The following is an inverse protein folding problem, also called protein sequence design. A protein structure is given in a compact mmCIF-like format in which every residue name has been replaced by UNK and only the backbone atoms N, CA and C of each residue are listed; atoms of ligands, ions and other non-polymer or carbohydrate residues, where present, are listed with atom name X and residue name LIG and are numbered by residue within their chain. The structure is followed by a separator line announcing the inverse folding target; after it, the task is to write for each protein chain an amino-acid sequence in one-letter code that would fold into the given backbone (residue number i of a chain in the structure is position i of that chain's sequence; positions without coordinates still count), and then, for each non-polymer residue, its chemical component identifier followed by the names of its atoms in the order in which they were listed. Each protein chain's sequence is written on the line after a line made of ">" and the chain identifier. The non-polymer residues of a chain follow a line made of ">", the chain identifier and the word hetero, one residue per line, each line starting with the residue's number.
data_IF_163907351770
#
_entry.id   IF_163907351770
#
_cell.length_a   1.000
_cell.length_b   1.000
_cell.length_c   1.000
_cell.angle_alpha   90.00
_cell.angle_beta   90.00
_cell.angle_gamma   90.00
#
_symmetry.space_group_name_H-M   'P 1'
#
loop_
_entity.id
_entity.type
_entity.pdbx_description
1 polymer ?
#
# COMPACT_ATOMS: atom_id res chain seq x y z
N UNK A 1 -38.19 20.86 -13.82
CA UNK A 1 -37.15 20.48 -13.08
C UNK A 1 -36.41 19.17 -12.23
N UNK A 2 -34.97 19.51 -12.55
CA UNK A 2 -34.67 17.90 -12.56
C UNK A 2 -34.48 17.37 -10.97
N UNK A 3 -34.87 16.16 -10.43
CA UNK A 3 -34.73 15.84 -9.09
C UNK A 3 -33.85 15.03 -9.13
N UNK A 4 -32.29 16.30 -8.66
CA UNK A 4 -31.06 15.81 -8.20
C UNK A 4 -30.66 16.13 -6.64
N UNK A 5 -29.68 16.10 -6.10
CA UNK A 5 -29.01 16.56 -5.30
C UNK A 5 -27.98 17.07 -6.15
N UNK A 6 -27.48 18.66 -5.77
CA UNK A 6 -25.97 18.78 -6.13
C UNK A 6 -25.27 19.50 -4.90
N UNK A 7 -23.65 18.89 -4.88
CA UNK A 7 -23.20 19.93 -3.77
C UNK A 7 -22.28 20.83 -4.85
N UNK A 8 -22.89 22.44 -4.21
CA UNK A 8 -22.14 23.40 -4.78
C UNK A 8 -20.43 23.19 -4.97
N UNK A 9 -19.97 23.57 -3.63
CA UNK A 9 -18.68 23.24 -3.36
C UNK A 9 -17.67 22.01 -3.75
N UNK A 10 -18.52 21.04 -3.51
CA UNK A 10 -17.58 19.63 -4.10
C UNK A 10 -17.78 19.05 -5.54
N UNK A 11 -18.96 19.84 -5.81
CA UNK A 11 -19.24 19.29 -7.33
C UNK A 11 -19.85 17.79 -7.92
N UNK A 12 -20.19 17.43 -6.63
CA UNK A 12 -21.03 16.11 -6.18
C UNK A 12 -22.03 16.12 -7.01
N UNK A 13 -23.12 15.13 -7.55
CA UNK A 13 -24.41 15.29 -8.07
C UNK A 13 -24.93 14.08 -8.07
N UNK A 14 -26.22 13.60 -7.18
CA UNK A 14 -26.44 12.56 -6.68
C UNK A 14 -28.27 12.61 -7.97
N UNK A 15 -28.61 11.97 -8.87
CA UNK A 15 -29.83 12.43 -9.48
C UNK A 15 -30.81 11.09 -9.05
N UNK A 16 -31.97 11.11 -9.33
CA UNK A 16 -33.12 9.76 -8.79
C UNK A 16 -32.56 8.89 -9.56
N UNK A 17 -32.32 8.24 -9.47
CA UNK A 17 -32.40 6.78 -10.55
C UNK A 17 -31.00 6.05 -10.61
N UNK A 18 -29.77 6.94 -10.28
CA UNK A 18 -28.79 6.65 -10.27
C UNK A 18 -28.35 5.52 -9.11
N UNK A 19 -27.32 4.57 -9.86
CA UNK A 19 -27.08 3.45 -9.03
C UNK A 19 -25.58 3.69 -7.78
N UNK A 20 -26.15 3.70 -6.81
CA UNK A 20 -25.29 4.05 -5.20
C UNK A 20 -24.77 2.81 -4.32
N UNK A 21 -23.72 2.73 -4.27
CA UNK A 21 -23.31 1.54 -3.53
C UNK A 21 -23.55 2.20 -1.81
N UNK A 22 -24.52 1.98 -0.93
CA UNK A 22 -24.76 2.34 0.58
C UNK A 22 -24.23 1.24 1.41
N UNK A 23 -23.70 2.10 3.04
CA UNK A 23 -23.63 0.93 4.08
C UNK A 23 -25.31 1.36 4.68
N UNK A 24 -25.90 0.44 5.75
CA UNK A 24 -26.96 0.08 6.39
C UNK A 24 -26.38 0.73 7.53
N UNK A 25 -26.90 1.74 8.46
CA UNK A 25 -26.44 2.66 9.39
C UNK A 25 -27.73 1.97 10.64
N UNK A 26 -28.78 2.03 10.47
CA UNK A 26 -29.78 1.34 11.46
C UNK A 26 -30.49 1.32 10.47
N UNK A 27 -31.65 -0.11 11.41
CA UNK A 27 -32.82 -0.50 10.82
C UNK A 27 -33.94 -0.45 11.99
N UNK A 28 -34.76 0.37 11.83
CA UNK A 28 -35.83 0.28 12.81
C UNK A 28 -37.39 -0.35 12.47
N UNK A 29 -37.50 -1.49 12.76
CA UNK A 29 -38.36 -2.73 12.50
C UNK A 29 -40.29 -1.74 12.43
N UNK A 30 -40.78 -0.91 13.85
CA UNK A 30 -41.45 -0.58 14.40
C UNK A 30 -41.75 0.21 13.21
N UNK A 31 -41.17 0.84 12.65
CA UNK A 31 -41.15 2.37 11.77
C UNK A 31 -40.75 2.26 10.13
N UNK A 32 -40.61 1.00 10.01
CA UNK A 32 -40.20 0.34 8.77
C UNK A 32 -39.60 1.33 8.21
N UNK A 33 -38.15 1.68 8.87
CA UNK A 33 -36.96 2.84 8.64
C UNK A 33 -35.87 2.43 8.61
N UNK A 34 -35.18 2.45 7.37
CA UNK A 34 -33.79 2.32 7.38
C UNK A 34 -33.11 3.18 7.12
N UNK A 35 -32.39 3.62 7.59
CA UNK A 35 -30.94 4.53 7.55
C UNK A 35 -29.63 4.35 6.86
N UNK A 36 -29.24 4.77 6.10
CA UNK A 36 -28.20 4.81 4.87
C UNK A 36 -27.05 5.72 5.10
N UNK A 37 -25.71 5.33 5.08
CA UNK A 37 -24.58 6.12 4.48
C UNK A 37 -23.95 6.29 3.15
N UNK A 38 -23.55 6.66 2.33
CA UNK A 38 -22.73 6.71 1.19
C UNK A 38 -21.71 6.30 1.28
N UNK A 39 -20.91 5.03 0.16
CA UNK A 39 -19.36 4.84 0.84
C UNK A 39 -19.14 6.01 -0.24
N UNK A 40 -17.90 6.67 -0.32
CA UNK A 40 -17.46 7.15 -0.96
C UNK A 40 -16.33 6.69 -2.07
N UNK A 41 -15.81 5.15 -1.49
CA UNK A 41 -15.16 4.43 -2.84
C UNK A 41 -16.13 3.34 -2.85
N UNK A 42 -16.04 2.63 -3.85
CA UNK A 42 -16.90 1.58 -4.56
C UNK A 42 -15.80 0.51 -4.40
N UNK A 43 -15.25 0.18 -3.09
CA UNK A 43 -14.28 -0.67 -2.77
C UNK A 43 -15.27 -1.55 -2.41
N UNK A 44 -15.16 -3.35 -2.78
CA UNK A 44 -15.57 -4.62 -2.69
C UNK A 44 -15.60 -4.76 -1.10
N UNK A 45 -17.28 -5.40 -1.05
CA UNK A 45 -17.14 -5.57 0.41
C UNK A 45 -16.28 -5.46 1.63
N UNK A 46 -14.99 -6.76 1.26
CA UNK A 46 -14.03 -6.43 2.10
C UNK A 46 -13.74 -5.05 2.54
N UNK A 47 -12.95 -4.48 1.73
CA UNK A 47 -12.77 -2.90 1.71
C UNK A 47 -13.48 -1.88 2.74
N UNK A 48 -14.61 -2.20 2.09
CA UNK A 48 -15.98 -1.28 3.53
C UNK A 48 -15.83 -2.14 4.24
N UNK A 49 -15.60 -3.22 4.88
CA UNK A 49 -15.81 -3.96 5.64
C UNK A 49 -14.66 -3.61 6.98
N UNK A 50 -13.77 -3.63 5.99
CA UNK A 50 -12.09 -3.20 6.64
C UNK A 50 -12.22 -1.70 7.47
N UNK A 51 -12.68 -1.00 6.38
CA UNK A 51 -13.37 0.95 6.96
C UNK A 51 -14.07 0.92 7.84
N UNK A 52 -15.14 0.04 7.99
CA UNK A 52 -16.07 -0.20 9.01
C UNK A 52 -15.17 -0.66 10.23
N UNK A 53 -14.56 -1.32 10.42
CA UNK A 53 -13.76 -1.81 11.32
C UNK A 53 -12.66 -0.73 12.20
N UNK A 54 -12.40 0.20 11.21
CA UNK A 54 -11.27 1.25 11.54
C UNK A 54 -12.13 2.45 12.14
N UNK A 55 -13.28 2.24 11.70
CA UNK A 55 -14.08 3.33 12.79
C UNK A 55 -14.15 4.73 12.23
N UNK A 56 -14.15 4.94 10.87
CA UNK A 56 -14.16 6.53 10.60
C UNK A 56 -12.78 6.85 10.49
N UNK A 57 -11.33 5.94 10.96
CA UNK A 57 -10.25 6.60 11.51
C UNK A 57 -9.75 7.11 9.59
N UNK A 58 -9.29 8.44 9.41
CA UNK A 58 -8.97 8.70 7.98
C UNK A 58 -7.86 7.72 7.57
N UNK A 59 -8.03 7.86 6.09
CA UNK A 59 -6.87 6.69 6.12
C UNK A 59 -5.54 7.02 6.44
N UNK A 60 -4.94 6.33 6.78
CA UNK A 60 -3.32 6.46 7.08
C UNK A 60 -2.73 7.28 6.79
N UNK A 61 -2.31 8.49 6.65
CA UNK A 61 -1.77 9.39 6.40
C UNK A 61 -0.43 8.66 5.67
N UNK A 62 -0.45 8.41 3.86
CA UNK A 62 0.43 7.91 3.16
C UNK A 62 1.18 7.67 3.92
N UNK A 63 1.98 6.40 4.28
CA UNK A 63 3.08 6.24 5.11
C UNK A 63 4.27 7.21 4.55
N UNK A 64 4.75 8.20 4.62
CA UNK A 64 5.92 8.50 4.34
C UNK A 64 6.67 7.46 4.55
N UNK A 65 7.56 6.71 3.48
CA UNK A 65 8.66 5.98 3.86
C UNK A 65 9.26 6.64 3.97
N UNK A 66 10.08 7.57 5.11
CA UNK A 66 11.34 7.63 5.53
C UNK A 66 12.20 7.24 4.53
N UNK A 67 12.84 8.64 4.02
CA UNK A 67 13.76 8.74 3.09
C UNK A 67 15.20 7.96 2.83
N UNK A 68 14.83 6.38 2.26
CA UNK A 68 16.36 5.91 2.37
C UNK A 68 17.28 6.45 2.58
N UNK A 69 18.16 5.88 3.58
CA UNK A 69 19.54 6.41 3.96
C UNK A 69 20.28 6.64 3.06
N UNK A 70 21.25 7.92 3.17
CA UNK A 70 22.43 8.02 1.86
C UNK A 70 22.95 7.23 1.79
N UNK A 71 23.40 6.74 0.50
CA UNK A 71 24.32 5.73 0.29
C UNK A 71 26.03 6.22 1.28
N UNK A 72 26.55 4.91 1.51
CA UNK A 72 28.06 5.43 2.26
C UNK A 72 28.98 5.75 1.65
N UNK A 73 29.37 6.97 2.15
CA UNK A 73 30.33 7.62 1.57
C UNK A 73 31.66 6.42 0.63
N UNK A 74 31.94 5.38 1.20
CA UNK A 74 33.30 4.66 0.48
C UNK A 74 32.31 4.07 -0.97
N UNK A 75 30.52 4.01 -1.48
CA UNK A 75 29.82 4.08 -2.85
C UNK A 75 29.96 5.57 -3.05
N UNK A 76 30.27 6.57 -2.49
CA UNK A 76 30.07 7.88 -3.29
C UNK A 76 30.82 7.89 -4.75
N UNK A 77 30.42 8.36 -5.56
CA UNK A 77 31.35 8.26 -6.97
C UNK A 77 31.33 7.16 -7.73
N UNK A 78 30.61 5.74 -7.02
CA UNK A 78 30.41 4.77 -8.23
C UNK A 78 29.41 4.37 -8.36
N UNK A 79 29.65 4.28 -10.05
CA UNK A 79 28.54 4.00 -10.96
C UNK A 79 28.13 2.19 -10.28
N UNK A 80 26.78 2.18 -11.22
CA UNK A 80 25.89 0.70 -10.29
C UNK A 80 26.90 -0.62 -10.92
N UNK A 81 27.54 -0.01 -12.29
CA UNK A 81 28.47 -1.08 -12.47
C UNK A 81 29.51 -1.59 -12.43
N UNK A 82 30.26 -0.07 -11.72
CA UNK A 82 31.76 -1.07 -10.96
C UNK A 82 30.97 -1.76 -9.65
N UNK A 83 30.00 -1.36 -8.91
CA UNK A 83 29.38 -1.79 -7.37
C UNK A 83 29.33 -3.23 -7.87
N UNK A 84 28.56 -3.78 -8.86
CA UNK A 84 28.44 -4.96 -8.96
C UNK A 84 29.48 -6.02 -9.70
N UNK A 85 30.26 -5.22 -10.05
CA UNK A 85 31.50 -5.69 -10.67
C UNK A 85 32.08 -6.34 -9.73
N UNK A 86 32.25 -5.02 -8.19
CA UNK A 86 32.90 -5.23 -7.43
C UNK A 86 32.55 -6.40 -5.85
N UNK A 87 31.07 -6.95 -5.94
CA UNK A 87 30.83 -7.49 -5.28
C UNK A 87 30.81 -9.27 -6.00
N UNK A 88 30.54 -8.65 -7.65
CA UNK A 88 31.25 -10.54 -8.25
C UNK A 88 32.59 -10.94 -7.83
N UNK A 89 33.40 -10.15 -7.55
CA UNK A 89 35.37 -10.68 -7.34
C UNK A 89 35.01 -10.75 -5.76
N UNK A 90 34.32 -9.79 -5.13
CA UNK A 90 34.64 -10.39 -3.75
C UNK A 90 33.98 -11.63 -3.67
N UNK A 91 32.62 -12.00 -4.01
CA UNK A 91 32.22 -13.46 -4.09
C UNK A 91 32.92 -14.54 -4.93
N UNK A 92 33.73 -13.90 -6.15
CA UNK A 92 34.67 -14.70 -6.29
C UNK A 92 35.82 -15.28 -6.12
N UNK A 93 36.53 -13.87 -5.22
CA UNK A 93 37.66 -13.98 -3.85
C UNK A 93 36.70 -15.40 -2.95
N UNK A 94 35.81 -15.01 -2.05
CA UNK A 94 35.28 -15.66 -0.93
C UNK A 94 35.54 -17.55 -1.62
N UNK A 95 34.38 -17.88 -2.91
CA UNK A 95 34.04 -19.12 -3.48
C UNK A 95 35.63 -19.41 -3.47
N UNK A 96 36.43 -19.02 -4.40
CA UNK A 96 38.24 -19.71 -4.04
C UNK A 96 38.63 -19.96 -2.90
N UNK A 97 38.67 -19.25 -2.02
CA UNK A 97 39.07 -19.22 -0.41
C UNK A 97 38.69 -20.47 0.09
N UNK A 98 36.82 -20.51 0.15
CA UNK A 98 36.25 -21.65 0.44
C UNK A 98 36.58 -22.76 -0.37
N UNK A 99 36.97 -23.13 -1.46
CA UNK A 99 37.10 -23.66 -2.43
C UNK A 99 38.55 -24.77 -1.95
N UNK A 100 40.14 -23.34 -1.50
CA UNK A 100 41.34 -23.87 -0.98
C UNK A 100 40.89 -24.78 0.47
N UNK A 101 39.97 -24.24 0.99
CA UNK A 101 39.72 -24.16 2.73
C UNK A 101 39.22 -25.65 2.81
N UNK A 102 38.74 -26.39 1.51
CA UNK A 102 38.24 -27.64 1.71
C UNK A 102 39.35 -28.82 1.00
N UNK A 103 40.11 -28.25 -0.01
CA UNK A 103 41.19 -29.32 -0.22
C UNK A 103 42.23 -29.57 0.99
N UNK A 104 42.30 -28.59 1.79
CA UNK A 104 43.26 -28.43 3.09
C UNK A 104 42.85 -29.56 4.26
N UNK A 105 41.72 -29.38 4.31
CA UNK A 105 40.73 -30.37 5.20
C UNK A 105 40.45 -32.20 4.76
N UNK A 106 41.03 -32.81 3.50
CA UNK A 106 41.48 -33.92 2.89
C UNK A 106 42.45 -34.58 3.51
N UNK A 107 43.85 -34.07 3.53
CA UNK A 107 45.00 -34.74 3.93
C UNK A 107 44.95 -34.72 5.74
N UNK A 108 44.23 -35.22 6.86
CA UNK A 108 44.72 -35.49 7.35
C UNK A 108 44.10 -36.81 7.93
#
# INVERSE_FOLDING_TARGET
>A
AMHELRGERTGKRYRLTDEVHVQITRVDLEARRIDFALVENPLSYDAVQREIQRGGEEPPARRYKKAAKPKPEALRGMTAKQRRAAQRQAARKKAAASRGKKTGRKSR
#
